data_IF_087317782368
#
_entry.id   IF_087317782368
#
_cell.length_a   1.000
_cell.length_b   1.000
_cell.length_c   1.000
_cell.angle_alpha   90.00
_cell.angle_beta   90.00
_cell.angle_gamma   90.00
#
_symmetry.space_group_name_H-M   'P 1'
#
loop_
_entity.id
_entity.type
_entity.pdbx_description
1 polymer ?
#
# COMPACT_ATOMS: atom_id res chain seq x y z
N UNK A 1 3.02 8.13 -1.06
CA UNK A 1 2.85 8.09 0.18
C UNK A 1 1.60 8.69 0.84
N UNK A 2 0.89 9.85 0.78
CA UNK A 2 -0.10 10.65 1.57
C UNK A 2 -1.39 9.12 1.17
N UNK A 3 -1.52 8.39 0.36
CA UNK A 3 -2.72 7.82 0.36
C UNK A 3 -2.51 6.82 0.79
N UNK A 4 -1.32 6.24 1.24
CA UNK A 4 -0.73 4.73 1.94
C UNK A 4 -0.90 5.32 3.48
N UNK A 5 -0.26 6.36 3.74
CA UNK A 5 -0.26 6.67 5.54
C UNK A 5 -1.69 7.19 5.87
N UNK A 6 -2.81 7.53 4.82
CA UNK A 6 -3.83 8.03 5.21
C UNK A 6 -4.85 6.39 4.75
N UNK A 7 -4.83 5.82 4.23
CA UNK A 7 -4.57 4.34 4.54
C UNK A 7 -4.68 3.70 5.68
N UNK A 8 -3.62 3.50 5.93
CA UNK A 8 -3.27 3.16 7.31
C UNK A 8 -3.64 3.19 8.38
N UNK A 9 -3.89 4.51 8.91
CA UNK A 9 -4.09 5.78 9.80
C UNK A 9 -5.48 5.91 10.33
N UNK A 10 -6.43 5.24 8.98
CA UNK A 10 -7.72 5.62 8.77
C UNK A 10 -8.17 7.27 8.48
N UNK A 11 -7.25 7.66 8.00
CA UNK A 11 -7.65 9.77 7.92
C UNK A 11 -8.73 9.79 7.46
N UNK A 12 -9.33 9.37 6.69
CA UNK A 12 -10.27 9.83 6.42
C UNK A 12 -11.37 9.94 7.01
N UNK A 13 -11.57 9.04 8.07
CA UNK A 13 -12.80 8.54 9.11
C UNK A 13 -12.48 9.39 10.34
N UNK A 14 -11.12 9.82 10.70
CA UNK A 14 -10.35 10.92 11.60
C UNK A 14 -11.29 12.21 10.98
N UNK A 15 -10.65 12.51 10.30
CA UNK A 15 -11.57 13.85 9.11
C UNK A 15 -12.42 14.08 9.13
N UNK A 16 -13.67 12.86 8.80
CA UNK A 16 -15.05 13.50 8.69
C UNK A 16 -15.69 13.48 10.19
N UNK A 17 -15.17 12.67 11.11
CA UNK A 17 -15.72 13.19 12.62
C UNK A 17 -15.18 14.68 12.82
N UNK A 18 -14.04 15.12 12.73
CA UNK A 18 -13.77 16.30 13.22
C UNK A 18 -14.63 17.43 12.08
N UNK A 19 -15.11 16.95 11.19
CA UNK A 19 -15.66 18.22 10.38
C UNK A 19 -17.61 18.42 10.68
N UNK A 20 -17.91 16.81 11.32
CA UNK A 20 -19.11 16.70 11.67
C UNK A 20 -19.08 17.10 13.23
N UNK A 21 -18.19 17.75 14.09
CA UNK A 21 -17.74 18.26 15.36
C UNK A 21 -18.16 17.41 16.46
N UNK A 22 -17.67 15.81 16.00
CA UNK A 22 -17.65 14.67 16.71
C UNK A 22 -16.00 14.08 16.79
N UNK A 23 -14.89 14.73 17.23
CA UNK A 23 -13.34 14.61 17.05
C UNK A 23 -13.51 13.29 18.32
N UNK A 24 -14.25 13.17 19.87
CA UNK A 24 -13.81 12.40 20.52
C UNK A 24 -15.35 11.61 20.56
N UNK A 25 -16.19 11.40 19.28
CA UNK A 25 -17.38 10.99 19.53
C UNK A 25 -17.40 9.60 20.44
N UNK A 26 -18.68 8.71 20.18
CA UNK A 26 -19.13 7.83 20.61
C UNK A 26 -19.75 6.75 19.42
N UNK A 27 -19.28 6.19 18.86
CA UNK A 27 -17.71 5.52 19.14
C UNK A 27 -16.88 6.41 18.54
N UNK A 28 -15.28 6.19 19.00
CA UNK A 28 -14.46 7.29 18.72
C UNK A 28 -13.92 6.73 17.17
N UNK A 29 -13.40 7.63 16.44
CA UNK A 29 -12.79 7.10 15.31
C UNK A 29 -11.87 6.63 15.18
N UNK A 30 -11.66 4.89 14.34
CA UNK A 30 -10.35 4.35 14.26
C UNK A 30 -8.92 4.47 14.63
N UNK A 31 -8.27 4.13 14.95
CA UNK A 31 -6.60 5.07 15.24
C UNK A 31 -5.87 4.39 13.85
N UNK A 32 -6.18 3.68 13.42
CA UNK A 32 -5.11 2.64 12.39
C UNK A 32 -4.02 2.23 13.04
N UNK A 33 -3.80 1.78 11.77
CA UNK A 33 -1.79 0.92 12.05
C UNK A 33 -0.68 1.95 11.73
N UNK A 34 0.31 1.90 12.84
CA UNK A 34 1.65 1.90 12.21
C UNK A 34 1.87 1.53 11.25
N UNK A 35 2.89 2.24 10.32
CA UNK A 35 3.55 1.94 9.03
C UNK A 35 4.76 1.07 9.20
N UNK A 36 5.11 1.43 10.72
CA UNK A 36 6.76 0.80 10.94
C UNK A 36 5.94 -1.04 11.19
N UNK A 37 7.28 -1.71 10.47
CA UNK A 37 6.95 -3.23 10.53
C UNK A 37 5.84 -3.73 9.32
N UNK A 38 5.22 -2.61 8.38
CA UNK A 38 4.57 -3.10 7.90
C UNK A 38 4.83 -4.07 6.46
N UNK A 39 4.04 -4.71 5.91
CA UNK A 39 4.65 -5.05 4.55
C UNK A 39 4.48 -4.21 2.98
N UNK A 40 4.51 -3.64 2.64
CA UNK A 40 4.64 -2.41 1.40
C UNK A 40 4.81 -3.69 -0.07
N UNK A 41 3.75 -3.97 -0.76
CA UNK A 41 3.78 -4.60 -1.73
C UNK A 41 3.46 -3.41 -2.87
N UNK A 42 4.76 -3.56 -3.80
CA UNK A 42 4.68 -2.66 -5.22
C UNK A 42 4.56 -3.65 -5.88
N UNK A 43 3.20 -3.62 -6.82
CA UNK A 43 3.10 -3.95 -8.24
C UNK A 43 3.13 -2.88 -9.11
N UNK A 44 4.49 -3.36 -9.86
CA UNK A 44 4.97 -2.29 -10.89
C UNK A 44 6.20 -1.72 -10.36
N UNK A 45 7.38 -1.91 -10.16
CA UNK A 45 8.82 -1.37 -9.57
C UNK A 45 9.68 -1.05 -10.59
N UNK A 46 8.55 0.35 -11.63
CA UNK A 46 9.69 1.22 -12.26
C UNK A 46 9.49 2.41 -11.51
N UNK A 47 10.02 3.35 -12.11
CA UNK A 47 10.47 5.06 -11.34
C UNK A 47 9.67 5.20 -10.47
N UNK A 48 8.82 5.05 -10.51
CA UNK A 48 7.64 5.25 -9.51
C UNK A 48 7.43 4.25 -8.20
N UNK A 49 7.57 2.90 -8.72
CA UNK A 49 7.84 2.30 -7.39
C UNK A 49 8.31 2.15 -6.49
N UNK A 50 10.16 2.29 -7.16
CA UNK A 50 11.13 2.63 -6.39
C UNK A 50 11.45 3.86 -6.41
N UNK A 51 10.68 5.10 -6.16
CA UNK A 51 10.72 6.47 -5.51
C UNK A 51 9.69 5.85 -4.28
N UNK A 52 8.67 5.42 -4.37
CA UNK A 52 7.84 5.20 -3.29
C UNK A 52 8.85 3.71 -2.29
N UNK A 53 9.48 2.87 -2.54
CA UNK A 53 10.15 2.48 -1.82
C UNK A 53 11.06 2.93 -1.04
N UNK A 54 11.84 3.51 -1.30
CA UNK A 54 12.85 4.98 -0.39
C UNK A 54 11.88 5.14 0.60
N UNK A 55 10.85 6.19 0.28
CA UNK A 55 10.01 6.29 1.53
C UNK A 55 9.39 5.55 2.37
N UNK A 56 8.77 4.75 1.64
CA UNK A 56 8.16 3.54 2.83
C UNK A 56 9.28 3.03 3.55
N UNK A 57 10.31 2.66 3.45
CA UNK A 57 11.26 2.20 4.12
C UNK A 57 12.07 3.22 5.01
N UNK A 58 11.81 4.85 4.85
CA UNK A 58 12.13 5.89 6.22
C UNK A 58 10.68 5.84 6.59
N UNK A 59 10.20 5.14 6.66
CA UNK A 59 8.68 5.11 7.75
C UNK A 59 8.83 3.74 8.19
N UNK A 60 10.12 2.29 8.26
CA UNK A 60 10.48 1.34 8.77
C UNK A 60 9.61 0.40 8.09
N UNK A 61 8.87 0.26 7.22
CA UNK A 61 8.26 -0.69 5.97
C UNK A 61 9.16 -1.13 5.71
N UNK A 62 9.10 -3.05 5.02
CA UNK A 62 9.47 -3.63 4.45
C UNK A 62 8.81 -3.75 3.29
N UNK A 63 9.30 -4.18 2.10
CA UNK A 63 9.03 -3.79 0.70
C UNK A 63 9.15 -5.23 -0.41
N UNK A 64 8.44 -5.51 -1.01
CA UNK A 64 8.72 -6.42 -1.91
C UNK A 64 7.55 -6.25 -2.75
N UNK A 65 8.26 -7.20 -4.39
CA UNK A 65 7.41 -6.33 -5.65
C UNK A 65 7.15 -7.51 -6.27
N UNK A 66 6.23 -7.38 -7.25
CA UNK A 66 6.01 -7.97 -8.39
C UNK A 66 6.24 -7.27 -9.74
N UNK A 67 7.12 -7.94 -10.49
CA UNK A 67 7.08 -7.20 -12.11
C UNK A 67 6.77 -8.64 -13.12
N UNK A 68 6.74 -8.48 -14.46
CA UNK A 68 6.09 -9.41 -15.14
C UNK A 68 8.05 -9.84 -15.24
N UNK A 69 9.17 -8.95 -15.15
CA UNK A 69 10.33 -9.50 -15.15
C UNK A 69 11.06 -9.16 -13.48
N UNK A 70 11.79 -9.74 -12.67
CA UNK A 70 12.58 -9.33 -11.75
C UNK A 70 13.41 -8.03 -12.43
N UNK A 71 13.61 -7.84 -11.65
CA UNK A 71 14.56 -6.55 -11.55
C UNK A 71 15.85 -7.05 -11.40
N UNK A 72 17.42 -6.52 -11.74
CA UNK A 72 18.39 -6.46 -11.42
C UNK A 72 18.19 -6.06 -9.86
N UNK A 73 19.89 -6.45 -8.86
CA UNK A 73 19.83 -6.17 -7.57
C UNK A 73 19.87 -4.57 -7.19
N UNK A 74 20.72 -4.01 -8.27
CA UNK A 74 20.49 -2.81 -8.25
C UNK A 74 19.35 -1.99 -8.13
N UNK A 75 18.60 -2.52 -9.39
CA UNK A 75 17.16 -1.24 -9.63
C UNK A 75 16.50 -1.85 -8.13
N UNK A 76 16.28 -3.05 -8.21
CA UNK A 76 15.62 -3.67 -6.92
C UNK A 76 16.05 -3.25 -5.30
N UNK A 77 17.38 -2.37 -4.90
CA UNK A 77 17.75 -2.05 -3.89
C UNK A 77 16.84 -2.30 -2.75
N UNK A 78 17.32 -3.83 -2.51
CA UNK A 78 17.17 -4.80 -1.57
C UNK A 78 15.87 -5.31 -1.56
N UNK A 79 15.07 -4.75 -2.35
CA UNK A 79 13.61 -5.15 -2.28
C UNK A 79 13.10 -6.71 -2.74
N UNK A 80 12.43 -7.58 -1.93
CA UNK A 80 12.35 -8.86 -2.13
C UNK A 80 11.85 -9.04 -3.48
N UNK A 81 11.79 -9.78 -4.61
CA UNK A 81 10.92 -10.17 -5.63
C UNK A 81 9.80 -11.33 -5.40
N UNK A 82 8.33 -11.28 -5.70
CA UNK A 82 7.77 -12.51 -5.04
C UNK A 82 6.88 -12.33 -6.28
N UNK A 83 5.94 -13.79 -6.38
CA UNK A 83 5.04 -14.08 -7.28
C UNK A 83 3.92 -13.12 -7.41
N UNK A 84 2.97 -12.69 -7.81
CA UNK A 84 1.99 -12.17 -7.97
C UNK A 84 0.78 -12.43 -6.58
N UNK A 85 0.67 -13.89 -6.30
CA UNK A 85 -0.03 -14.33 -5.28
C UNK A 85 0.71 -14.41 -4.03
N UNK A 86 2.09 -14.31 -4.14
CA UNK A 86 2.73 -14.14 -2.97
C UNK A 86 2.28 -12.64 -2.25
N UNK A 87 2.73 -11.71 -3.37
CA UNK A 87 2.37 -10.49 -3.33
C UNK A 87 0.94 -9.69 -3.10
N UNK A 88 0.03 -10.84 -2.94
CA UNK A 88 -0.92 -10.41 -2.93
C UNK A 88 -1.23 -10.77 -1.09
N UNK A 89 -1.11 -12.06 -0.87
CA UNK A 89 -1.10 -12.93 0.53
C UNK A 89 -0.23 -12.28 1.45
N UNK A 90 0.81 -11.66 1.54
CA UNK A 90 2.28 -11.50 2.43
C UNK A 90 2.22 -10.08 2.41
N UNK A 91 1.38 -9.13 1.67
CA UNK A 91 1.39 -7.28 1.76
C UNK A 91 0.23 -7.11 3.16
N UNK A 92 0.51 -6.02 3.95
CA UNK A 92 -0.48 -5.50 4.53
C UNK A 92 -1.11 -4.64 3.71
N UNK A 93 0.15 -3.71 2.97
CA UNK A 93 -0.59 -2.37 1.79
C UNK A 93 0.14 -3.25 0.48
N UNK A 94 -0.74 -2.59 -0.56
CA UNK A 94 -0.65 -2.82 -2.34
C UNK A 94 -0.72 -1.77 -2.66
N UNK A 95 0.62 -1.13 -3.63
CA UNK A 95 0.56 0.33 -4.47
C UNK A 95 0.71 -0.75 -5.70
N UNK A 96 -0.51 -0.25 -6.33
CA UNK A 96 -0.03 -0.24 -7.99
C UNK A 96 0.02 1.17 -8.55
N UNK A 97 1.66 0.32 -9.37
CA UNK A 97 2.17 1.23 -9.89
C UNK A 97 2.35 0.89 -11.88
N UNK A 98 1.36 0.53 -12.14
CA UNK A 98 1.60 -0.36 -13.99
C UNK A 98 0.78 0.94 -14.50
N UNK A 99 1.29 0.77 -15.80
CA UNK A 99 0.69 1.78 -16.94
C UNK A 99 -0.95 0.99 -16.52
N UNK A 100 -2.07 2.02 -16.93
CA UNK A 100 -3.60 1.72 -17.12
C UNK A 100 -3.22 0.88 -18.70
N UNK A 101 -3.68 -0.89 -18.61
CA UNK A 101 -4.14 -1.04 -19.91
C UNK A 101 -5.45 -2.43 -19.42
N UNK A 102 -5.72 -2.89 -20.62
CA UNK A 102 -7.08 -3.96 -20.34
C UNK A 102 -7.01 -4.88 -19.57
N UNK A 103 -5.26 -5.78 -19.43
CA UNK A 103 -4.98 -6.36 -18.41
C UNK A 103 -4.60 -6.17 -16.84
N UNK A 104 -4.87 -5.26 -16.49
CA UNK A 104 -4.77 -4.36 -15.48
C UNK A 104 -5.87 -4.60 -14.78
N UNK A 105 -7.12 -3.94 -15.87
CA UNK A 105 -8.56 -3.84 -15.17
C UNK A 105 -8.93 -5.29 -14.31
N UNK A 106 -8.30 -6.16 -14.57
CA UNK A 106 -8.33 -7.63 -14.05
C UNK A 106 -7.77 -7.65 -12.62
N UNK A 107 -6.42 -7.13 -12.16
CA UNK A 107 -5.77 -6.43 -11.13
C UNK A 107 -6.45 -5.71 -10.37
N UNK A 108 -7.10 -5.11 -10.83
CA UNK A 108 -7.57 -3.77 -10.15
C UNK A 108 -9.28 -4.70 -9.08
N UNK A 109 -10.11 -5.42 -9.84
CA UNK A 109 -10.78 -5.94 -9.30
C UNK A 109 -10.69 -6.74 -7.87
N UNK A 110 -9.46 -7.38 -8.40
CA UNK A 110 -9.35 -8.90 -7.06
C UNK A 110 -8.84 -7.78 -5.73
N UNK A 111 -8.52 -6.37 -6.11
CA UNK A 111 -7.78 -5.91 -4.84
C UNK A 111 -8.68 -4.94 -4.28
N UNK A 112 -9.59 -4.64 -5.00
CA UNK A 112 -11.39 -3.77 -4.25
C UNK A 112 -11.73 -5.08 -3.07
N UNK A 113 -11.58 -6.25 -3.58
CA UNK A 113 -12.17 -7.26 -2.28
C UNK A 113 -10.86 -6.84 -1.00
N UNK A 114 -10.14 -6.79 -0.88
CA UNK A 114 -8.59 -6.96 0.41
C UNK A 114 -8.57 -5.59 0.84
N UNK A 115 -9.33 -4.76 -0.06
CA UNK A 115 -9.18 -2.93 0.37
C UNK A 115 -10.63 -2.74 1.17
N UNK A 116 -11.61 -3.53 1.19
CA UNK A 116 -12.95 -3.42 2.18
C UNK A 116 -12.97 -3.81 3.91
N UNK A 117 -11.80 -4.60 3.62
CA UNK A 117 -11.31 -4.92 5.36
C UNK A 117 -10.10 -4.16 6.15
N UNK A 118 -10.16 -3.35 6.02
CA UNK A 118 -9.17 -2.56 6.61
C UNK A 118 -9.19 -1.15 7.07
N UNK A 119 -10.61 -0.98 7.16
CA UNK A 119 -11.35 0.47 7.97
C UNK A 119 -12.61 -0.01 8.36
#
# INVERSE_FOLDING_TARGET
MFLLLGALRCFNASMLSIREGKWRGNPPPPLGHDPEGKVLGVLGMGGIGRNLKKKAEAFGMTVQYHNRRELSAELAGGAKYVSFDELLTTSDVISLNLPLNVSISYCTRVTDHLVSELC
#
